data_IF_447533133408
#
_entry.id   IF_447533133408
#
_cell.length_a   1.000
_cell.length_b   1.000
_cell.length_c   1.000
_cell.angle_alpha   90.00
_cell.angle_beta   90.00
_cell.angle_gamma   90.00
#
_symmetry.space_group_name_H-M   'P 1'
#
loop_
_entity.id
_entity.type
_entity.pdbx_description
1 polymer ?
#
# COMPACT_ATOMS: atom_id res chain seq x y z
N UNK A 1 1.71 -10.94 -15.03
CA UNK A 1 1.50 -10.90 -13.68
C UNK A 1 0.78 -9.99 -12.76
N UNK A 2 0.01 -10.06 -11.85
CA UNK A 2 -0.83 -9.40 -11.37
C UNK A 2 -1.17 -9.64 -9.71
N UNK A 3 -0.78 -8.74 -8.96
CA UNK A 3 -0.90 -8.81 -7.41
C UNK A 3 -2.66 -8.30 -7.11
N UNK A 4 -3.58 -9.15 -7.01
CA UNK A 4 -5.06 -8.55 -6.96
C UNK A 4 -5.16 -8.36 -5.25
N UNK A 5 -4.21 -8.15 -4.26
CA UNK A 5 -4.59 -7.77 -2.70
C UNK A 5 -3.10 -7.91 -1.79
N UNK A 6 -2.74 -7.04 -1.43
CA UNK A 6 -1.43 -6.52 -0.08
C UNK A 6 -1.79 -5.27 0.60
N UNK A 7 -1.96 -5.62 2.05
CA UNK A 7 -2.39 -4.56 2.56
C UNK A 7 -1.47 -4.81 4.35
N UNK A 8 -1.41 -3.87 4.84
CA UNK A 8 -1.11 -3.88 6.70
C UNK A 8 -1.19 -2.75 7.29
N UNK A 9 -1.74 -2.32 8.50
CA UNK A 9 -2.07 -0.99 9.41
C UNK A 9 -0.51 -0.96 9.35
N UNK A 10 0.67 -0.94 9.92
CA UNK A 10 1.53 -0.96 10.36
C UNK A 10 2.60 -0.19 8.98
N UNK A 11 2.68 1.16 9.12
CA UNK A 11 4.25 1.36 8.20
C UNK A 11 5.47 1.26 9.13
N UNK A 12 5.79 1.37 10.32
CA UNK A 12 6.90 1.16 10.78
C UNK A 12 8.07 0.04 10.88
N UNK A 13 8.62 0.47 11.65
CA UNK A 13 9.82 -0.99 11.39
C UNK A 13 9.83 -2.08 12.46
N UNK A 14 8.46 -2.29 12.37
CA UNK A 14 7.94 -3.45 12.70
C UNK A 14 8.28 -4.69 11.42
N UNK A 15 7.48 -6.28 11.56
CA UNK A 15 7.79 -7.07 10.79
C UNK A 15 6.64 -7.15 9.54
N UNK A 16 5.55 -6.13 9.84
CA UNK A 16 4.40 -5.56 9.00
C UNK A 16 5.21 -4.62 8.22
N UNK A 17 5.46 -3.96 8.38
CA UNK A 17 6.17 -2.54 8.17
C UNK A 17 7.58 -2.70 6.78
N UNK A 18 8.36 -3.35 7.49
CA UNK A 18 9.41 -3.96 7.08
C UNK A 18 8.79 -4.78 5.78
N UNK A 19 8.28 -6.35 5.86
CA UNK A 19 7.21 -6.47 4.73
C UNK A 19 6.69 -5.48 3.66
N UNK A 20 5.78 -4.76 3.77
CA UNK A 20 4.53 -3.80 3.13
C UNK A 20 6.19 -3.17 2.42
N UNK A 21 6.99 -2.34 2.49
CA UNK A 21 8.06 -2.14 2.08
C UNK A 21 8.71 -3.28 1.12
N UNK A 22 9.41 -4.42 1.30
CA UNK A 22 10.01 -5.30 0.77
C UNK A 22 9.25 -5.66 -0.41
N UNK A 23 8.15 -5.90 0.04
CA UNK A 23 7.03 -6.48 -1.00
C UNK A 23 6.94 -5.46 -2.62
N UNK A 24 6.49 -4.52 -1.97
CA UNK A 24 6.50 -2.79 -2.90
C UNK A 24 8.10 -2.82 -4.21
N UNK A 25 9.05 -3.33 -3.25
CA UNK A 25 10.34 -3.30 -3.78
C UNK A 25 11.01 -4.36 -5.02
N UNK A 26 10.32 -5.43 -4.43
CA UNK A 26 10.15 -6.74 -5.48
C UNK A 26 9.23 -6.45 -6.48
N UNK A 27 8.26 -5.91 -6.29
CA UNK A 27 7.04 -5.89 -7.42
C UNK A 27 7.73 -4.92 -8.03
N UNK A 28 8.33 -3.78 -8.02
CA UNK A 28 9.02 -3.18 -8.69
C UNK A 28 10.43 -3.86 -9.58
N UNK A 29 11.08 -4.37 -8.71
CA UNK A 29 12.35 -4.99 -9.64
C UNK A 29 11.74 -6.17 -10.65
N UNK A 30 10.81 -6.68 -10.55
CA UNK A 30 10.17 -7.30 -11.10
C UNK A 30 9.15 -7.34 -12.07
N UNK A 31 8.60 -5.50 -12.41
CA UNK A 31 7.94 -5.38 -13.42
C UNK A 31 6.16 -6.06 -13.01
N UNK A 32 5.55 -6.13 -11.48
CA UNK A 32 4.51 -6.96 -11.45
C UNK A 32 3.59 -6.10 -11.01
N UNK A 33 2.17 -5.72 -11.68
CA UNK A 33 1.53 -4.95 -11.33
C UNK A 33 0.66 -4.98 -10.19
N UNK A 34 -0.05 -4.14 -9.20
CA UNK A 34 -0.67 -4.67 -8.15
C UNK A 34 -1.87 -3.57 -8.05
N UNK A 35 -3.26 -4.35 -7.09
CA UNK A 35 -3.38 -3.29 -6.59
C UNK A 35 -3.76 -3.69 -5.20
N UNK A 36 -3.58 -2.05 -4.77
CA UNK A 36 -3.50 -2.21 -2.96
C UNK A 36 -4.99 -2.16 -2.14
N UNK A 37 -4.62 -2.88 -1.33
CA UNK A 37 -6.19 -3.42 -0.01
C UNK A 37 -5.60 -2.19 1.15
N UNK A 38 -6.97 -1.58 1.63
CA UNK A 38 -7.55 -1.14 0.90
C UNK A 38 -7.30 0.75 0.71
N UNK A 39 -8.59 0.73 -0.72
CA UNK A 39 -8.57 2.33 0.28
C UNK A 39 -9.77 2.56 1.24
N UNK A 40 -10.14 1.66 1.76
CA UNK A 40 -11.35 2.13 2.93
C UNK A 40 -10.66 1.54 4.22
N UNK A 41 -11.22 2.72 4.89
CA UNK A 41 -9.99 2.95 6.53
C UNK A 41 -10.37 1.52 7.84
N UNK A 42 -11.46 1.00 7.03
CA UNK A 42 -12.84 -0.21 7.74
C UNK A 42 -12.60 -1.49 7.56
N UNK A 43 -11.02 -1.78 6.77
CA UNK A 43 -10.50 -3.32 6.71
C UNK A 43 -10.08 -3.52 8.13
N UNK A 44 -10.50 -4.43 8.75
CA UNK A 44 -10.14 -4.62 10.37
C UNK A 44 -8.88 -5.22 10.45
N UNK A 45 -8.22 -5.62 9.11
CA UNK A 45 -7.36 -6.62 9.66
C UNK A 45 -5.95 -5.54 9.31
N UNK A 46 -5.64 -4.61 8.03
CA UNK A 46 -4.86 -3.52 6.93
C UNK A 46 -5.19 -2.64 7.34
N UNK A 47 -6.53 -2.04 8.11
CA UNK A 47 -6.82 -0.89 7.24
C UNK A 47 -6.96 -0.35 5.96
N UNK A 48 -6.99 0.67 5.77
CA UNK A 48 -6.69 1.78 4.45
C UNK A 48 -5.17 2.84 3.93
N UNK A 49 -5.67 3.18 2.78
CA UNK A 49 -5.00 4.39 2.60
C UNK A 49 -5.89 5.58 3.10
N UNK A 50 -7.23 5.65 3.25
CA UNK A 50 -7.96 6.59 4.17
C UNK A 50 -7.62 6.21 5.78
N UNK A 51 -8.00 7.43 6.67
CA UNK A 51 -7.77 6.96 7.84
C UNK A 51 -9.22 7.51 8.43
N UNK A 52 -9.73 6.79 9.16
CA UNK A 52 -10.91 6.70 9.70
C UNK A 52 -12.22 7.57 9.57
N UNK A 53 -11.43 8.62 10.01
CA UNK A 53 -12.45 9.62 9.17
C UNK A 53 -12.96 9.64 7.86
N UNK A 54 -12.91 9.09 7.14
CA UNK A 54 -12.82 8.66 5.79
C UNK A 54 -12.58 10.05 4.67
N UNK A 55 -11.32 11.11 5.21
CA UNK A 55 -11.42 12.20 4.28
C UNK A 55 -9.49 12.49 4.44
N UNK A 56 -9.11 12.06 5.58
CA UNK A 56 -7.37 11.91 5.58
C UNK A 56 -7.18 11.01 4.90
N UNK A 57 -6.02 11.14 4.28
CA UNK A 57 -5.25 10.06 3.59
C UNK A 57 -3.59 9.45 4.44
N UNK A 58 -3.60 8.19 4.50
CA UNK A 58 -2.62 7.70 5.68
C UNK A 58 -1.29 8.10 4.16
N UNK A 59 -0.11 9.02 4.59
CA UNK A 59 0.62 9.49 4.02
C UNK A 59 1.91 8.72 4.00
N UNK A 60 1.92 8.00 4.84
CA UNK A 60 3.13 6.92 5.38
C UNK A 60 2.72 5.25 4.22
N UNK A 61 1.57 5.27 4.14
CA UNK A 61 1.29 4.35 3.04
C UNK A 61 1.69 4.54 2.02
N UNK A 62 0.82 6.10 1.19
CA UNK A 62 1.17 6.74 0.41
C UNK A 62 2.63 6.84 -0.31
N UNK A 63 3.62 7.05 0.38
CA UNK A 63 5.36 7.57 0.29
C UNK A 63 5.16 6.06 -0.69
N UNK A 64 5.16 4.52 0.40
CA UNK A 64 5.48 3.72 0.11
C UNK A 64 5.05 2.81 -1.55
N UNK A 65 3.66 3.36 -1.65
CA UNK A 65 3.15 2.97 -2.68
C UNK A 65 3.58 3.92 -4.08
N UNK A 66 4.01 5.20 -3.81
CA UNK A 66 4.32 6.39 -5.08
C UNK A 66 5.73 5.90 -5.25
N UNK A 67 6.32 5.14 -4.49
CA UNK A 67 7.67 4.22 -5.22
C UNK A 67 7.47 3.59 -6.42
N UNK A 68 6.39 2.94 -6.93
CA UNK A 68 5.86 1.97 -8.16
C UNK A 68 4.48 2.08 -7.82
N UNK A 69 4.11 3.46 -8.69
CA UNK A 69 2.61 3.48 -9.23
C UNK A 69 2.61 3.40 -10.79
N UNK A 70 1.51 3.25 -11.17
CA UNK A 70 1.39 3.55 -12.83
C UNK A 70 1.48 4.87 -13.16
N UNK A 71 1.71 5.92 -13.78
CA UNK A 71 1.44 7.23 -14.31
C UNK A 71 0.31 7.48 -14.06
N UNK A 72 -0.33 8.55 -13.58
CA UNK A 72 -1.65 9.14 -13.55
C UNK A 72 -1.71 9.31 -15.44
N UNK A 73 -3.10 9.28 -15.93
CA UNK A 73 -3.37 9.66 -17.41
C UNK A 73 -3.43 11.16 -17.12
N UNK A 74 -2.88 11.57 -18.27
CA UNK A 74 -3.20 13.57 -18.32
C UNK A 74 -4.70 13.20 -18.76
#
# INVERSE_FOLDING_TARGET
MFVGEFGGRSMGQDTEGVWQRTLVNFLKTNNISYTYWAWNPDSTDTGGILQDNWKTVNKSKLDVLNAYQWPRLK
#
